data_IF_291066165867
#
_entry.id   IF_291066165867
#
_cell.length_a   1.000
_cell.length_b   1.000
_cell.length_c   1.000
_cell.angle_alpha   90.00
_cell.angle_beta   90.00
_cell.angle_gamma   90.00
#
_symmetry.space_group_name_H-M   'P 1'
#
loop_
_entity.id
_entity.type
_entity.pdbx_description
1 polymer ?
#
# COMPACT_ATOMS: atom_id res chain seq x y z
N UNK A 1 19.49 -9.81 -3.14
CA UNK A 1 17.94 -9.49 -2.38
C UNK A 1 18.31 -10.10 -1.07
N UNK A 2 16.85 -9.80 -0.55
CA UNK A 2 16.59 -10.25 0.67
C UNK A 2 16.39 -11.89 0.93
N UNK A 3 16.85 -12.96 1.83
CA UNK A 3 16.89 -14.30 2.06
C UNK A 3 15.00 -14.42 1.64
N UNK A 4 14.09 -13.63 1.97
CA UNK A 4 13.01 -13.93 2.53
C UNK A 4 12.38 -13.72 0.60
N UNK A 5 13.15 -13.22 0.15
CA UNK A 5 12.17 -13.14 -1.80
C UNK A 5 12.39 -14.63 -2.55
N UNK A 6 13.39 -15.20 -1.63
CA UNK A 6 13.80 -16.67 -2.42
C UNK A 6 12.28 -17.72 -2.13
N UNK A 7 11.60 -17.15 -0.81
CA UNK A 7 10.47 -17.99 -0.54
C UNK A 7 9.36 -17.91 -0.93
N UNK A 8 9.04 -17.02 -1.58
CA UNK A 8 7.97 -16.58 -2.53
C UNK A 8 7.73 -17.18 -3.81
N UNK A 9 8.57 -17.23 -3.99
CA UNK A 9 8.99 -18.02 -5.84
C UNK A 9 7.65 -19.19 -6.16
N UNK A 10 8.20 -19.97 -5.36
CA UNK A 10 7.30 -21.08 -5.41
C UNK A 10 5.85 -21.50 -5.22
N UNK A 11 5.29 -20.29 -4.48
CA UNK A 11 4.42 -20.37 -3.19
C UNK A 11 2.95 -20.31 -4.19
N UNK A 12 1.93 -20.76 -4.32
CA UNK A 12 0.62 -21.15 -5.37
C UNK A 12 -0.01 -20.21 -5.02
N UNK A 13 -0.10 -19.63 -3.72
CA UNK A 13 -0.78 -18.14 -3.40
C UNK A 13 0.34 -17.14 -2.86
N UNK A 14 -0.02 -15.77 -3.46
CA UNK A 14 0.60 -14.93 -2.34
C UNK A 14 -0.42 -13.49 -2.20
N UNK A 15 -0.54 -13.23 -1.14
CA UNK A 15 -1.06 -12.22 -0.89
C UNK A 15 -0.40 -11.40 -0.09
N UNK A 16 -0.56 -9.93 -0.66
CA UNK A 16 0.15 -8.80 -0.76
C UNK A 16 -0.14 -7.60 -0.17
N UNK A 17 -0.36 -6.77 1.06
CA UNK A 17 -0.67 -5.93 1.15
C UNK A 17 0.45 -4.51 1.67
N UNK A 18 -0.41 -3.04 1.39
CA UNK A 18 0.71 -2.34 2.20
C UNK A 18 -0.16 -0.96 2.68
N UNK A 19 0.09 0.08 3.14
CA UNK A 19 -0.63 1.34 3.44
C UNK A 19 -0.66 1.95 4.57
N UNK A 20 -1.36 1.60 5.56
CA UNK A 20 -0.92 2.17 6.68
C UNK A 20 0.15 2.99 6.94
N UNK A 21 1.23 2.29 7.03
CA UNK A 21 2.98 3.24 7.14
C UNK A 21 3.14 3.92 6.14
N UNK A 22 2.48 4.56 5.21
CA UNK A 22 2.72 5.84 4.16
C UNK A 22 1.95 6.67 4.36
N UNK A 23 2.40 7.06 5.54
CA UNK A 23 2.09 8.63 6.11
C UNK A 23 3.22 9.84 6.41
N UNK A 24 3.14 10.95 6.14
CA UNK A 24 4.04 11.74 6.94
C UNK A 24 4.68 11.62 7.82
N UNK A 25 3.85 11.57 9.37
CA UNK A 25 4.18 11.21 10.38
C UNK A 25 4.97 10.14 10.57
N UNK A 26 5.19 9.13 10.05
CA UNK A 26 5.33 7.71 9.81
C UNK A 26 6.31 7.45 9.30
N UNK A 27 6.63 8.64 8.21
CA UNK A 27 7.93 8.25 7.39
C UNK A 27 8.97 9.42 7.25
N UNK A 28 8.97 10.11 8.94
CA UNK A 28 10.18 11.47 9.19
C UNK A 28 9.62 12.34 7.74
N UNK A 29 8.32 12.66 7.67
CA UNK A 29 8.09 13.67 6.94
C UNK A 29 8.57 13.62 5.46
N UNK A 30 9.35 12.47 5.38
CA UNK A 30 9.87 12.19 3.74
C UNK A 30 11.02 12.98 3.59
N UNK A 31 12.08 13.39 4.58
CA UNK A 31 13.08 13.83 4.70
C UNK A 31 13.73 12.75 4.97
N UNK A 32 14.83 12.46 3.45
CA UNK A 32 16.00 11.56 3.97
C UNK A 32 15.99 10.01 4.69
N UNK A 33 14.56 9.80 3.97
CA UNK A 33 13.89 8.50 5.06
C UNK A 33 13.58 7.15 3.68
N UNK A 34 13.36 7.84 2.39
CA UNK A 34 12.84 6.73 1.18
C UNK A 34 14.27 6.75 0.46
N UNK A 35 14.48 5.17 0.42
CA UNK A 35 16.11 4.87 -0.32
C UNK A 35 15.45 4.43 -1.91
N UNK A 36 16.20 4.23 -2.65
CA UNK A 36 15.97 3.68 -4.23
C UNK A 36 17.32 2.95 -4.60
N UNK A 37 17.80 2.01 -4.72
CA UNK A 37 19.37 1.54 -4.77
C UNK A 37 20.45 2.38 -4.03
N UNK A 38 21.38 3.25 -4.69
CA UNK A 38 22.12 3.41 -3.39
C UNK A 38 21.29 5.01 -2.97
N UNK A 39 20.49 5.74 -3.89
CA UNK A 39 19.92 6.99 -3.61
C UNK A 39 19.17 6.91 -2.54
N UNK A 40 19.16 7.85 -1.20
CA UNK A 40 18.27 8.27 -0.30
C UNK A 40 17.87 9.57 -0.97
N UNK A 41 16.78 10.26 -1.35
CA UNK A 41 15.73 11.19 -1.62
C UNK A 41 15.52 12.42 -0.26
N UNK A 42 16.38 13.23 -0.58
CA UNK A 42 16.61 14.38 0.11
C UNK A 42 15.00 14.57 1.10
N UNK A 43 14.35 14.51 0.28
CA UNK A 43 12.93 15.02 0.85
C UNK A 43 11.82 14.20 -0.77
N UNK A 44 11.02 13.07 0.02
CA UNK A 44 10.18 12.63 -1.35
C UNK A 44 8.46 12.23 -0.37
N UNK A 45 7.32 12.46 -0.97
CA UNK A 45 6.36 12.84 -1.01
C UNK A 45 6.08 11.62 -0.25
N UNK A 46 5.08 11.16 0.86
CA UNK A 46 4.69 9.98 1.02
C UNK A 46 3.84 8.90 -0.34
N UNK A 47 2.99 9.67 -0.56
CA UNK A 47 2.28 8.80 -1.58
C UNK A 47 3.18 8.78 -3.02
N UNK A 48 4.33 9.62 -3.50
CA UNK A 48 4.86 9.41 -4.49
C UNK A 48 6.17 8.22 -4.29
N UNK A 49 6.57 8.27 -2.71
CA UNK A 49 7.33 6.99 -2.22
C UNK A 49 6.45 5.52 -2.73
N UNK A 50 4.94 5.60 -1.99
CA UNK A 50 4.07 4.40 -2.17
C UNK A 50 4.13 4.24 -3.51
N UNK A 51 3.85 4.77 -4.30
CA UNK A 51 3.86 4.42 -6.06
C UNK A 51 5.34 3.86 -6.56
N UNK A 52 5.62 4.58 -6.22
CA UNK A 52 7.74 3.83 -6.49
C UNK A 52 7.83 2.35 -5.97
N UNK A 53 7.53 2.47 -4.63
CA UNK A 53 7.50 0.88 -3.79
C UNK A 53 6.44 -0.16 -4.75
N UNK A 54 5.48 0.12 -4.76
CA UNK A 54 4.15 -0.88 -6.13
C UNK A 54 4.94 -0.80 -7.21
N UNK A 55 5.40 -0.06 -8.05
CA UNK A 55 5.59 -0.38 -9.01
C UNK A 55 7.23 -1.31 -9.60
N UNK A 56 8.30 -0.91 -8.11
CA UNK A 56 9.38 -1.96 -7.74
C UNK A 56 8.77 -3.36 -7.41
N UNK A 57 7.68 -3.39 -6.63
CA UNK A 57 6.63 -4.62 -6.34
C UNK A 57 6.13 -5.35 -7.70
N UNK A 58 5.48 -4.66 -8.53
CA UNK A 58 5.27 -5.12 -9.45
C UNK A 58 6.31 -6.11 -10.75
N UNK A 59 7.37 -4.67 -10.89
CA UNK A 59 8.62 -5.36 -11.91
C UNK A 59 8.70 -6.66 -10.91
N UNK A 60 9.04 -6.68 -9.74
CA UNK A 60 9.65 -8.45 -9.15
C UNK A 60 8.39 -9.42 -9.43
N UNK A 61 7.04 -9.25 -9.38
CA UNK A 61 5.97 -9.83 -9.68
C UNK A 61 6.46 -10.24 -11.31
N UNK A 62 6.28 -9.66 -11.70
CA UNK A 62 6.91 -10.19 -13.72
C UNK A 62 7.48 -10.84 -13.94
N UNK A 63 8.80 -10.21 -12.99
CA UNK A 63 10.35 -10.93 -13.30
C UNK A 63 10.34 -12.54 -12.28
N UNK A 64 9.79 -12.65 -11.50
CA UNK A 64 10.32 -13.66 -10.38
C UNK A 64 9.03 -14.47 -10.20
N UNK A 65 7.74 -14.47 -10.53
CA UNK A 65 6.73 -15.12 -10.22
C UNK A 65 5.78 -15.29 -11.71
N UNK A 66 5.60 -17.14 -11.69
CA UNK A 66 4.68 -17.45 -12.63
C UNK A 66 3.63 -17.57 -12.98
N UNK A 67 3.05 -16.73 -13.16
CA UNK A 67 1.42 -16.59 -13.63
C UNK A 67 0.54 -17.67 -13.80
N UNK A 68 1.21 -19.04 -14.60
CA UNK A 68 0.89 -19.93 -14.38
C UNK A 68 0.67 -21.18 -13.45
N UNK A 69 1.55 -20.76 -12.45
CA UNK A 69 1.03 -21.62 -11.23
C UNK A 69 0.79 -20.97 -10.20
N UNK A 70 1.14 -19.35 -9.64
CA UNK A 70 0.92 -18.28 -8.55
C UNK A 70 -0.08 -17.99 -9.13
N UNK A 71 -1.09 -17.68 -8.24
CA UNK A 71 -2.00 -16.78 -7.97
C UNK A 71 -1.84 -15.69 -6.78
N UNK A 72 -1.63 -13.89 -7.95
CA UNK A 72 -0.98 -13.12 -7.26
C UNK A 72 -2.80 -12.48 -6.43
N UNK A 73 -2.47 -12.13 -5.43
CA UNK A 73 -3.52 -11.10 -5.11
C UNK A 73 -2.96 -10.10 -3.80
N UNK A 74 -3.42 -8.65 -4.29
CA UNK A 74 -2.94 -7.50 -3.52
C UNK A 74 -4.61 -7.09 -2.73
N UNK A 75 -4.12 -7.23 -1.40
CA UNK A 75 -5.52 -6.71 -0.47
C UNK A 75 -5.35 -5.08 -0.52
N UNK A 76 -6.23 -4.93 -0.95
CA UNK A 76 -6.51 -2.96 -1.12
C UNK A 76 -6.26 -2.33 0.47
N UNK A 77 -6.29 -1.46 0.25
CA UNK A 77 -6.21 -0.45 1.16
C UNK A 77 -7.06 -0.36 2.62
N UNK A 78 -6.53 -0.78 3.52
CA UNK A 78 -7.54 -1.01 4.66
C UNK A 78 -7.77 0.52 5.81
N UNK A 79 -9.38 1.02 4.97
CA UNK A 79 -9.71 2.30 5.57
C UNK A 79 -9.61 2.53 7.10
N UNK A 80 -9.24 3.20 7.89
CA UNK A 80 -9.47 3.44 9.22
C UNK A 80 -10.52 4.66 9.86
N UNK A 81 -11.21 3.83 10.57
CA UNK A 81 -12.46 4.53 11.07
C UNK A 81 -12.14 5.48 12.24
N UNK A 82 -11.80 6.56 12.04
CA UNK A 82 -11.66 7.79 13.01
C UNK A 82 -12.28 8.85 13.00
N UNK A 83 -13.74 8.41 13.66
CA UNK A 83 -15.48 9.61 14.14
C UNK A 83 -14.87 10.76 14.87
N UNK A 84 -14.83 11.55 14.87
CA UNK A 84 -14.98 12.96 15.40
C UNK A 84 -13.44 13.40 15.59
N UNK A 85 -12.36 12.77 14.75
CA UNK A 85 -10.84 13.07 14.94
C UNK A 85 -9.94 12.81 13.90
N UNK A 86 -8.48 12.77 13.98
CA UNK A 86 -7.66 11.83 13.45
C UNK A 86 -7.25 11.17 14.60
N UNK A 87 -6.43 9.98 14.39
CA UNK A 87 -5.70 8.92 15.44
C UNK A 87 -5.23 9.58 15.97
N UNK A 88 -4.78 10.52 16.33
CA UNK A 88 -3.70 11.30 17.12
C UNK A 88 -4.63 12.46 18.00
N UNK A 89 -5.90 12.57 17.33
CA UNK A 89 -6.96 13.55 18.05
C UNK A 89 -7.96 13.15 18.62
N UNK A 90 -7.84 11.91 19.35
CA UNK A 90 -8.93 11.37 19.63
C UNK A 90 -10.10 10.33 18.75
N UNK A 91 -9.82 10.67 17.95
CA UNK A 91 -11.04 9.80 16.72
C UNK A 91 -11.16 8.74 17.21
N UNK A 92 -12.22 8.41 17.42
CA UNK A 92 -12.19 6.49 18.07
C UNK A 92 -13.80 5.67 16.84
N UNK A 93 -13.76 4.62 16.83
CA UNK A 93 -15.07 4.23 16.41
C UNK A 93 -15.64 3.29 17.42
N UNK A 94 -15.56 3.06 18.57
CA UNK A 94 -15.51 1.81 19.40
C UNK A 94 -17.14 2.30 19.89
N UNK A 95 -18.05 2.96 19.21
CA UNK A 95 -19.08 3.66 19.86
C UNK A 95 -20.66 3.21 18.38
N UNK A 96 -19.36 2.62 17.53
CA UNK A 96 -20.34 1.92 16.09
C UNK A 96 -20.68 0.59 16.18
N UNK A 97 -21.63 0.18 16.29
CA UNK A 97 -22.50 -1.30 16.04
C UNK A 97 -22.63 -1.37 14.51
N UNK A 98 -23.61 -0.33 13.47
CA UNK A 98 -23.74 -0.89 12.85
C UNK A 98 -22.60 0.04 11.43
N UNK A 99 -22.71 -0.95 10.03
CA UNK A 99 -22.62 -0.37 8.88
C UNK A 99 -23.22 1.42 8.27
N UNK A 100 -22.36 1.75 7.73
CA UNK A 100 -22.97 2.95 6.86
C UNK A 100 -23.30 2.71 6.01
N UNK A 101 -24.94 2.87 6.23
CA UNK A 101 -25.88 2.57 4.91
C UNK A 101 -26.16 4.07 3.94
N UNK A 102 -25.91 4.86 3.97
CA UNK A 102 -26.36 6.00 3.23
C UNK A 102 -24.81 6.16 2.72
N UNK A 103 -24.59 5.78 1.05
CA UNK A 103 -23.61 6.17 0.68
C UNK A 103 -23.02 7.50 0.68
N UNK A 104 -23.78 8.65 0.83
CA UNK A 104 -23.26 9.96 0.60
C UNK A 104 -22.57 10.12 1.69
N UNK A 105 -22.37 9.80 3.07
CA UNK A 105 -21.35 9.69 3.74
C UNK A 105 -20.25 8.46 3.78
N UNK A 106 -19.45 7.95 2.40
CA UNK A 106 -18.73 7.08 2.13
C UNK A 106 -17.29 8.02 1.77
N UNK A 107 -16.72 7.98 2.51
CA UNK A 107 -15.36 8.80 1.89
C UNK A 107 -14.95 8.34 0.11
N UNK A 108 -15.11 9.21 -0.17
CA UNK A 108 -13.89 8.96 -1.76
C UNK A 108 -13.41 8.21 -2.05
N UNK A 109 -12.63 7.37 -2.84
CA UNK A 109 -11.61 6.32 -2.89
C UNK A 109 -9.96 6.74 -2.56
N UNK A 110 -9.89 5.78 -2.09
CA UNK A 110 -8.26 6.71 -1.47
C UNK A 110 -7.62 7.01 -2.57
N UNK A 111 -6.38 8.27 -2.12
CA UNK A 111 -5.41 8.18 -3.18
C UNK A 111 -4.49 6.90 -3.21
N UNK A 112 -4.20 6.57 -2.11
CA UNK A 112 -3.48 5.21 -2.36
C UNK A 112 -3.76 3.82 -2.82
N UNK A 113 -5.32 3.97 -3.30
CA UNK A 113 -5.72 3.13 -4.11
C UNK A 113 -5.79 3.72 -5.19
N UNK A 114 -6.17 4.57 -6.05
CA UNK A 114 -5.91 5.21 -7.20
C UNK A 114 -4.31 4.79 -7.83
N UNK A 115 -3.30 5.09 -6.65
CA UNK A 115 -1.86 4.90 -6.68
C UNK A 115 -1.71 3.58 -7.18
N UNK A 116 -2.17 2.82 -6.59
CA UNK A 116 -2.24 1.33 -7.15
C UNK A 116 -2.82 1.17 -8.13
N UNK A 117 -4.15 1.29 -8.75
CA UNK A 117 -5.15 0.91 -9.56
C UNK A 117 -3.64 1.19 -10.98
N UNK A 118 -3.11 2.48 -10.77
CA UNK A 118 -2.42 3.08 -11.93
C UNK A 118 -0.78 2.14 -12.05
N UNK A 119 -0.18 1.64 -11.11
CA UNK A 119 0.49 0.54 -11.04
C UNK A 119 0.12 -0.76 -12.02
N UNK A 120 -1.25 -1.25 -11.39
CA UNK A 120 -2.32 -2.63 -11.94
C UNK A 120 -1.51 -2.23 -13.54
N UNK A 121 -2.40 -1.06 -14.10
CA UNK A 121 -1.73 -1.25 -15.22
C UNK A 121 -0.90 -1.29 -16.34
N UNK A 122 0.03 -1.28 -15.39
CA UNK A 122 1.01 -1.62 -16.09
C UNK A 122 2.24 -3.15 -15.59
N UNK A 123 1.32 -3.87 -15.38
CA UNK A 123 1.66 -5.22 -14.76
C UNK A 123 1.73 -5.93 -15.98
N UNK A 124 2.61 -6.89 -16.48
CA UNK A 124 2.14 -7.48 -17.73
C UNK A 124 1.56 -9.24 -17.63
N UNK A 125 1.42 -9.45 -16.13
CA UNK A 125 0.81 -10.78 -16.00
C UNK A 125 0.00 -11.54 -17.19
#
# INVERSE_FOLDING_TARGET
>A
MDRATSMYQDADILIFNTGHWWTHEKTSRGENYYQEGNHVYPRLKALDAYTRALSTWAKWIDKNIDSQKTQVIFRGYSLTHFRGGQWNSGGQCHTETEPIFNTSQLTSYPSKMRAFDNVLHVIKT
#
